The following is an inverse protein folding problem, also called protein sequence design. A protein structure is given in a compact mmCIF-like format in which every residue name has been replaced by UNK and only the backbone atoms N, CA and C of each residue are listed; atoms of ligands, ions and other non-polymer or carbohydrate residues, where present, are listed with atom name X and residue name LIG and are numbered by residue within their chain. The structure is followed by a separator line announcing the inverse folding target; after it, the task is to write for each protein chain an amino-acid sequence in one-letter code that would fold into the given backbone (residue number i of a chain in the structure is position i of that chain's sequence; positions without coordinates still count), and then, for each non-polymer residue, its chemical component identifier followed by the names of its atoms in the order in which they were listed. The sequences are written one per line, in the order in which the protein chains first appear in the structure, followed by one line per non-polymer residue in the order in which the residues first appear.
data_IF_230868396249
#
_entry.id   IF_230868396249
#
_cell.length_a   1.000
_cell.length_b   1.000
_cell.length_c   1.000
_cell.angle_alpha   90.00
_cell.angle_beta   90.00
_cell.angle_gamma   90.00
#
_symmetry.space_group_name_H-M   'P 1'
#
loop_
_entity.id
_entity.type
_entity.pdbx_description
1 polymer ?
#
# COMPACT_ATOMS: atom_id res chain seq x y z
N UNK A 1 -19.49 -5.94 8.31
CA UNK A 1 -18.00 -6.04 8.58
C UNK A 1 -17.85 -5.20 7.65
N UNK A 2 -17.16 -3.98 7.16
CA UNK A 2 -16.88 -3.17 6.73
C UNK A 2 -15.47 -2.16 6.73
N UNK A 3 -14.61 -3.07 6.98
CA UNK A 3 -12.75 -2.90 7.11
C UNK A 3 -12.96 -1.79 6.07
N UNK A 4 -12.89 -0.52 5.93
CA UNK A 4 -12.64 0.36 4.91
C UNK A 4 -10.89 0.27 4.91
N UNK A 5 -10.85 -0.48 4.59
CA UNK A 5 -9.10 -0.56 4.32
C UNK A 5 -8.67 0.28 3.31
N UNK A 6 -9.25 1.53 3.33
CA UNK A 6 -8.91 2.32 2.09
C UNK A 6 -7.84 3.29 2.14
N UNK A 7 -6.76 3.58 1.84
CA UNK A 7 -5.51 5.01 1.78
C UNK A 7 -6.14 5.59 1.11
N UNK A 8 -5.88 6.82 1.71
CA UNK A 8 -6.68 7.79 0.59
C UNK A 8 -5.54 8.26 -0.31
N UNK A 9 -5.70 8.39 -1.43
CA UNK A 9 -5.07 8.74 -2.43
C UNK A 9 -3.77 9.75 -2.05
N UNK A 10 -3.95 10.68 -1.31
CA UNK A 10 -3.09 11.94 -0.75
C UNK A 10 -1.95 11.45 0.19
N UNK A 11 -2.44 10.28 0.88
CA UNK A 11 -1.34 9.92 1.61
C UNK A 11 -0.29 8.83 0.57
N UNK A 12 -0.78 8.58 -0.32
CA UNK A 12 0.24 7.64 -0.93
C UNK A 12 1.56 8.11 -1.07
N UNK A 13 2.08 9.40 -1.10
CA UNK A 13 3.11 9.59 -1.32
C UNK A 13 3.91 9.44 0.25
N UNK A 14 3.08 9.71 1.48
CA UNK A 14 3.42 9.18 2.52
C UNK A 14 3.71 7.98 2.88
N UNK A 15 2.99 6.75 2.44
CA UNK A 15 2.98 5.88 2.85
C UNK A 15 4.14 5.62 1.51
N UNK A 16 4.29 5.55 0.24
CA UNK A 16 5.93 5.70 0.25
C UNK A 16 6.99 5.81 0.52
N UNK A 17 6.97 6.82 0.91
CA UNK A 17 8.50 7.42 2.58
C UNK A 17 8.27 6.35 3.30
N UNK A 18 7.08 6.39 3.68
CA UNK A 18 7.18 5.10 5.25
C UNK A 18 7.87 3.81 4.66
N UNK A 19 7.43 3.26 3.64
CA UNK A 19 8.10 2.02 3.02
C UNK A 19 9.10 1.97 2.97
N UNK A 20 10.14 2.96 2.16
CA UNK A 20 11.25 3.06 2.29
C UNK A 20 12.11 2.92 3.42
N UNK A 21 11.89 3.83 4.46
CA UNK A 21 12.16 4.32 5.92
C UNK A 21 12.00 2.97 6.53
N UNK A 22 10.78 1.54 6.50
CA UNK A 22 10.72 0.78 6.95
C UNK A 22 11.41 -0.74 6.27
N UNK A 23 12.53 -0.19 5.70
CA UNK A 23 13.09 -1.32 4.35
C UNK A 23 12.62 -2.11 2.98
N UNK A 24 11.11 -1.30 2.63
CA UNK A 24 10.88 -1.36 1.83
C UNK A 24 11.66 -1.65 0.49
N UNK A 25 11.57 -2.23 -0.53
CA UNK A 25 12.27 -2.14 -1.67
C UNK A 25 10.89 -1.41 -2.51
N UNK A 26 10.44 -0.46 -3.51
CA UNK A 26 9.45 0.28 -4.37
C UNK A 26 9.43 -0.11 -5.87
N UNK A 27 9.01 -1.56 -6.26
CA UNK A 27 9.21 -1.63 -7.58
C UNK A 27 8.19 -1.53 -8.49
N UNK A 28 8.38 -0.88 -9.91
CA UNK A 28 7.63 -0.93 -10.78
C UNK A 28 6.01 -1.74 -10.47
N UNK A 29 4.84 -1.05 -10.50
CA UNK A 29 3.68 -1.42 -10.60
C UNK A 29 3.75 -2.06 -12.32
N UNK A 30 3.30 -3.36 -12.39
CA UNK A 30 2.95 -4.04 -13.52
C UNK A 30 1.48 -4.18 -13.99
N UNK A 31 0.39 -4.00 -13.28
CA UNK A 31 -0.93 -4.01 -13.59
C UNK A 31 -1.87 -2.60 -13.89
N UNK A 32 -2.78 -2.26 -15.42
CA UNK A 32 -3.37 -1.01 -15.35
C UNK A 32 -3.72 -0.62 -14.25
N UNK A 33 -4.34 -1.35 -12.96
CA UNK A 33 -5.01 -0.47 -11.57
C UNK A 33 -3.91 -0.25 -10.90
N UNK A 34 -2.38 -0.98 -11.01
CA UNK A 34 -1.61 -1.02 -9.56
C UNK A 34 -1.02 0.42 -10.02
N UNK A 35 -1.22 0.64 -8.57
CA UNK A 35 -0.02 2.47 -8.27
C UNK A 35 0.87 2.15 -7.66
N UNK A 36 0.95 1.12 -6.78
CA UNK A 36 2.31 1.20 -6.20
C UNK A 36 2.52 -0.51 -5.86
N UNK A 37 3.71 -0.95 -5.75
CA UNK A 37 4.29 -2.22 -5.90
C UNK A 37 5.30 -1.75 -4.87
N UNK A 38 5.57 -2.79 -3.62
CA UNK A 38 6.53 -2.93 -2.76
C UNK A 38 6.48 -4.25 -2.27
N UNK A 39 8.53 -4.40 -2.29
CA UNK A 39 8.57 -6.00 -2.07
C UNK A 39 9.92 -5.99 -0.91
N UNK A 40 9.82 -6.40 0.09
CA UNK A 40 10.40 -6.54 1.40
C UNK A 40 11.29 -8.13 1.81
N UNK A 41 12.23 -7.43 1.71
CA UNK A 41 13.48 -9.06 2.26
C UNK A 41 13.03 -9.55 3.03
N UNK A 42 12.64 -11.32 2.88
CA UNK A 42 11.79 -11.99 3.09
C UNK A 42 10.79 -12.33 3.54
N UNK A 43 10.10 -11.06 2.91
CA UNK A 43 8.16 -11.38 2.32
C UNK A 43 8.13 -12.11 0.84
N UNK A 44 7.58 -13.51 0.96
CA UNK A 44 7.44 -13.98 -0.17
C UNK A 44 6.76 -13.06 -1.59
N UNK A 45 5.41 -12.46 -0.63
CA UNK A 45 4.58 -11.84 -1.58
C UNK A 45 4.86 -9.89 -1.51
N UNK A 46 5.00 -9.45 -2.71
CA UNK A 46 5.00 -7.87 -2.61
C UNK A 46 3.44 -7.39 -2.13
N UNK A 47 3.40 -6.32 -1.63
CA UNK A 47 3.12 -5.25 -1.49
C UNK A 47 1.95 -4.36 -2.52
N UNK A 48 0.95 -4.51 -2.82
CA UNK A 48 0.49 -4.39 -3.84
C UNK A 48 -0.84 -3.34 -3.63
N UNK A 49 -0.48 -1.85 -3.80
CA UNK A 49 -1.89 -0.56 -3.87
C UNK A 49 -2.11 -0.69 -5.04
N UNK A 50 -3.71 -1.01 -5.57
CA UNK A 50 -4.98 -0.48 -6.41
C UNK A 50 -4.87 0.52 -6.41
N UNK A 51 -5.40 1.05 -7.69
CA UNK A 51 -6.46 2.68 -7.38
C UNK A 51 -7.74 1.93 -8.09
N UNK A 52 -8.95 2.56 -6.85
CA UNK A 52 -10.04 2.22 -7.30
C UNK A 52 -10.58 3.63 -8.33
N UNK A 53 -11.53 3.33 -9.28
CA UNK A 53 -12.20 3.70 -10.15
C UNK A 53 -12.57 5.41 -9.44
N UNK A 54 -13.07 5.31 -8.47
CA UNK A 54 -13.27 6.52 -7.61
C UNK A 54 -11.83 6.93 -6.70
N UNK A 55 -11.35 7.75 -7.41
CA UNK A 55 -9.49 8.05 -7.30
C UNK A 55 -9.92 8.65 -5.90
N UNK A 56 -10.28 8.85 -4.60
CA UNK A 56 -10.15 9.02 -3.39
C UNK A 56 -9.42 8.25 -2.70
N UNK A 57 -9.95 6.62 -2.60
CA UNK A 57 -9.69 5.73 -2.13
C UNK A 57 -8.65 4.32 -2.63
N UNK A 58 -7.95 4.25 -2.55
CA UNK A 58 -6.53 2.73 -3.11
C UNK A 58 -6.93 1.44 -1.81
N UNK A 59 -7.33 0.60 -2.81
CA UNK A 59 -7.34 -0.40 -2.00
C UNK A 59 -6.08 -1.21 -2.04
N UNK A 60 -5.81 -2.37 -1.15
CA UNK A 60 -5.04 -2.98 -0.81
C UNK A 60 -5.51 -4.09 -0.57
N UNK A 61 -4.45 -5.23 -0.96
CA UNK A 61 -5.10 -6.89 -0.70
C UNK A 61 -5.18 -6.98 0.80
N UNK A 62 -5.84 -7.59 1.25
CA UNK A 62 -5.91 -8.72 2.84
C UNK A 62 -4.99 -8.57 3.15
N UNK A 63 -4.48 -9.88 3.10
CA UNK A 63 -3.20 -9.78 3.77
C UNK A 63 -2.00 -8.88 4.00
N UNK A 64 -2.10 -8.15 3.21
CA UNK A 64 -1.25 -6.52 3.53
C UNK A 64 -2.29 -5.39 4.83
N UNK A 65 -3.07 -5.52 4.96
CA UNK A 65 -3.59 -4.80 5.89
C UNK A 65 -3.07 -4.60 7.26
N UNK A 66 -2.11 -5.06 7.62
CA UNK A 66 -1.58 -5.42 8.65
C UNK A 66 -0.48 -3.90 8.03
N UNK A 67 0.02 -4.14 7.49
CA UNK A 67 1.38 -2.73 7.25
C UNK A 67 0.32 -1.55 7.35
N UNK A 68 -0.35 -1.64 6.39
CA UNK A 68 -1.41 -0.08 6.34
C UNK A 68 -1.80 0.24 8.09
N UNK A 69 -2.61 -0.80 8.29
CA UNK A 69 -2.45 -0.42 9.75
C UNK A 69 -1.81 -0.01 10.77
N UNK A 70 -0.43 -0.28 10.71
CA UNK A 70 1.24 0.41 11.21
C UNK A 70 1.32 1.57 10.73
N UNK A 71 1.24 1.57 9.73
CA UNK A 71 1.75 2.95 8.79
C UNK A 71 0.44 4.01 9.53
N UNK A 72 -1.11 3.77 9.28
CA UNK A 72 -2.26 4.52 10.13
C UNK A 72 -2.04 4.23 11.72
N UNK A 73 -1.25 3.71 12.37
CA UNK A 73 -0.70 3.64 13.56
C UNK A 73 0.52 4.64 14.27
N UNK A 74 1.44 4.29 13.49
CA UNK A 74 2.98 5.14 13.51
C UNK A 74 2.57 6.68 13.11
N UNK A 75 1.69 7.40 13.20
CA UNK A 75 1.16 8.54 12.29
C UNK A 75 1.40 9.61 13.53
#
# INVERSE_FOLDING_TARGET
MANRNTLHSNKLDAFRKWLIKDGWTIEEPKGIWEVLRAKKAGRQNPLIVYQKMNKEHLSVLDRDIDVIKRFLQEK
#
